data_IF_908349098205
#
_entry.id   IF_908349098205
#
_cell.length_a   1.000
_cell.length_b   1.000
_cell.length_c   1.000
_cell.angle_alpha   90.00
_cell.angle_beta   90.00
_cell.angle_gamma   90.00
#
_symmetry.space_group_name_H-M   'P 1'
#
loop_
_entity.id
_entity.type
_entity.pdbx_description
1 polymer ?
#
# COMPACT_ATOMS: atom_id res chain seq x y z
N UNK A 1 8.85 -20.25 13.66
CA UNK A 1 9.70 -20.43 12.41
C UNK A 1 8.97 -20.10 11.21
N UNK A 2 8.59 -19.12 10.23
CA UNK A 2 7.41 -19.14 9.55
C UNK A 2 8.24 -19.89 7.94
N UNK A 3 7.37 -20.72 7.84
CA UNK A 3 8.25 -21.66 6.74
C UNK A 3 7.57 -21.37 5.30
N UNK A 4 8.79 -20.74 4.91
CA UNK A 4 9.18 -19.68 3.93
C UNK A 4 8.47 -20.52 1.99
N UNK A 5 8.91 -21.93 2.11
CA UNK A 5 8.51 -23.04 1.68
C UNK A 5 6.86 -22.86 1.14
N UNK A 6 6.16 -22.55 1.88
CA UNK A 6 5.04 -22.83 2.20
C UNK A 6 4.04 -21.53 1.31
N UNK A 7 4.66 -20.54 1.26
CA UNK A 7 4.43 -19.15 1.01
C UNK A 7 3.75 -19.07 -1.14
N UNK A 8 2.89 -18.48 -1.32
CA UNK A 8 3.01 -18.31 -2.64
C UNK A 8 3.62 -17.13 -3.07
N UNK A 9 4.57 -16.59 -3.86
CA UNK A 9 5.37 -15.78 -4.48
C UNK A 9 5.24 -14.13 -3.74
N UNK A 10 3.49 -13.92 -4.00
CA UNK A 10 3.18 -12.74 -3.14
C UNK A 10 2.87 -12.51 -1.86
N UNK A 11 3.21 -13.73 -1.15
CA UNK A 11 3.18 -13.87 0.41
C UNK A 11 4.78 -13.87 0.89
N UNK A 12 5.90 -14.35 -0.01
CA UNK A 12 7.11 -13.89 0.16
C UNK A 12 7.22 -12.69 -0.26
N UNK A 13 7.05 -12.27 -1.23
CA UNK A 13 6.96 -10.64 -1.59
C UNK A 13 6.94 -9.31 0.03
N UNK A 14 5.55 -10.07 0.19
CA UNK A 14 4.87 -9.42 1.78
C UNK A 14 5.96 -9.18 2.50
N UNK A 15 6.75 -10.84 2.78
CA UNK A 15 7.57 -10.99 4.01
C UNK A 15 8.94 -10.39 3.76
N UNK A 16 9.23 -9.73 2.79
CA UNK A 16 10.31 -9.38 2.38
C UNK A 16 10.74 -7.84 3.08
N UNK A 17 11.86 -7.22 3.20
CA UNK A 17 12.50 -6.50 4.33
C UNK A 17 12.64 -5.14 2.88
N UNK A 18 12.67 -5.47 1.88
CA UNK A 18 13.21 -4.75 0.60
C UNK A 18 12.77 -5.58 -0.41
N UNK A 19 11.92 -4.63 -1.73
CA UNK A 19 11.07 -4.76 -2.88
C UNK A 19 11.75 -3.67 -3.86
N UNK A 20 11.29 -4.12 -5.06
CA UNK A 20 11.68 -3.11 -6.20
C UNK A 20 9.76 -2.33 -6.43
N UNK A 21 9.73 -1.18 -6.97
CA UNK A 21 8.54 -0.90 -7.63
C UNK A 21 8.06 -1.75 -8.51
N UNK A 22 8.72 -2.35 -9.33
CA UNK A 22 8.26 -3.42 -10.19
C UNK A 22 7.56 -4.42 -9.63
N UNK A 23 7.83 -5.53 -8.48
CA UNK A 23 7.66 -6.34 -7.82
C UNK A 23 6.12 -6.10 -7.33
N UNK A 24 5.99 -4.86 -6.94
CA UNK A 24 5.14 -4.11 -6.74
C UNK A 24 3.49 -4.22 -7.48
N UNK A 25 3.95 -3.33 -8.51
CA UNK A 25 3.04 -3.43 -9.69
C UNK A 25 2.49 -4.71 -10.24
N UNK A 26 3.78 -5.70 -10.10
CA UNK A 26 2.92 -7.01 -10.66
C UNK A 26 2.26 -7.52 -9.50
N UNK A 27 2.95 -7.54 -8.74
CA UNK A 27 1.88 -8.25 -7.48
C UNK A 27 0.45 -7.81 -7.16
N UNK A 28 0.31 -6.34 -7.36
CA UNK A 28 -0.75 -5.42 -7.21
C UNK A 28 -1.89 -5.75 -8.55
N UNK A 29 -1.71 -6.51 -9.66
CA UNK A 29 -1.95 -6.91 -10.98
C UNK A 29 -2.59 -8.92 -10.82
N UNK A 30 -1.89 -9.21 -9.65
CA UNK A 30 -1.92 -10.65 -8.90
C UNK A 30 -1.43 -11.16 -10.32
N UNK A 31 0.03 -10.83 -10.34
CA UNK A 31 0.69 -11.42 -11.50
C UNK A 31 2.08 -11.94 -10.31
N UNK A 32 2.90 -12.72 -11.59
CA UNK A 32 4.03 -13.21 -10.29
C UNK A 32 5.29 -12.35 -10.08
N UNK A 33 5.64 -12.01 -8.87
CA UNK A 33 6.39 -10.57 -8.21
C UNK A 33 7.95 -10.47 -9.40
N UNK A 34 8.21 -12.00 -9.70
CA UNK A 34 9.29 -12.11 -10.48
C UNK A 34 9.62 -11.92 -12.09
N UNK A 35 8.20 -11.86 -12.91
CA UNK A 35 7.92 -11.74 -13.91
C UNK A 35 9.13 -10.87 -14.65
N UNK A 36 9.26 -10.76 -15.61
CA UNK A 36 9.59 -9.21 -16.51
C UNK A 36 8.95 -8.81 -17.11
N UNK A 37 9.15 -7.64 -17.46
CA UNK A 37 8.21 -6.80 -17.98
C UNK A 37 7.47 -6.90 -19.32
N UNK A 38 8.72 -7.74 -20.02
CA UNK A 38 7.86 -7.86 -21.31
C UNK A 38 6.91 -9.17 -21.55
N UNK A 39 7.00 -10.13 -20.11
CA UNK A 39 6.39 -10.98 -20.51
C UNK A 39 4.73 -10.62 -20.05
N UNK A 40 4.79 -9.28 -19.44
CA UNK A 40 3.43 -9.00 -18.92
C UNK A 40 2.13 -9.08 -19.96
N UNK A 41 0.71 -9.50 -19.48
CA UNK A 41 -0.24 -10.13 -20.29
C UNK A 41 -0.88 -8.01 -21.06
N UNK A 42 -0.57 -8.46 -22.22
CA UNK A 42 -1.13 -7.27 -22.91
C UNK A 42 -2.06 -5.72 -22.20
N UNK A 43 -3.15 -6.65 -21.57
CA UNK A 43 -4.66 -6.34 -20.94
C UNK A 43 -4.21 -5.66 -19.66
N UNK A 44 -3.16 -6.34 -18.85
CA UNK A 44 -2.58 -5.84 -18.08
C UNK A 44 -1.44 -4.46 -18.00
N UNK A 45 -0.38 -4.81 -18.86
CA UNK A 45 0.48 -3.62 -19.25
C UNK A 45 0.28 -2.74 -18.75
N UNK A 46 -0.65 -1.63 -19.12
CA UNK A 46 -0.71 -0.36 -18.99
C UNK A 46 -1.11 -0.32 -17.50
N UNK A 47 -1.47 -1.15 -16.77
CA UNK A 47 -1.93 -0.45 -15.28
C UNK A 47 -0.80 -1.00 -14.23
N UNK A 48 0.36 -2.13 -15.02
CA UNK A 48 1.44 -2.72 -14.54
C UNK A 48 2.75 -1.27 -14.47
N UNK A 49 2.38 -0.89 -15.80
CA UNK A 49 3.37 0.17 -15.80
C UNK A 49 3.17 1.80 -15.49
N UNK A 50 2.21 1.90 -15.41
CA UNK A 50 1.82 2.85 -14.46
C UNK A 50 1.72 2.83 -13.03
N UNK A 51 1.42 1.79 -12.39
CA UNK A 51 1.57 1.84 -11.39
C UNK A 51 3.24 1.46 -10.50
N UNK A 52 3.69 0.80 -11.98
CA UNK A 52 5.41 1.09 -10.96
C UNK A 52 6.48 2.32 -11.46
N UNK A 53 5.74 2.94 -12.85
CA UNK A 53 5.87 4.26 -12.42
C UNK A 53 5.84 5.43 -11.66
N UNK A 54 4.38 5.42 -11.17
CA UNK A 54 3.99 5.97 -9.73
C UNK A 54 4.48 5.67 -8.62
N UNK A 55 5.03 4.60 -8.30
CA UNK A 55 5.24 4.19 -6.90
C UNK A 55 7.05 4.62 -6.83
N UNK A 56 7.62 4.30 -8.10
CA UNK A 56 8.84 5.10 -8.40
C UNK A 56 9.12 6.43 -7.87
N UNK A 57 8.18 7.31 -8.88
CA UNK A 57 8.15 8.31 -8.56
C UNK A 57 7.89 8.76 -6.98
N UNK A 58 6.55 8.23 -6.52
CA UNK A 58 6.51 8.25 -4.84
C UNK A 58 7.58 8.17 -4.10
N UNK A 59 8.44 7.38 -4.01
CA UNK A 59 9.57 7.38 -3.35
C UNK A 59 10.73 8.03 -3.50
N UNK A 60 11.01 9.01 -5.19
CA UNK A 60 11.90 9.84 -5.26
C UNK A 60 11.17 11.15 -4.25
N UNK A 61 10.04 11.04 -4.47
CA UNK A 61 9.50 12.75 -4.00
C UNK A 61 9.70 12.41 -2.62
N UNK A 62 9.73 11.13 -1.67
CA UNK A 62 9.97 11.56 -0.21
C UNK A 62 11.20 11.22 -0.29
N UNK A 63 12.15 10.71 -0.46
CA UNK A 63 13.51 10.39 -0.33
C UNK A 63 14.12 11.59 -0.85
N UNK A 64 13.96 12.52 -2.00
CA UNK A 64 14.91 13.63 -2.39
C UNK A 64 15.87 12.99 -3.13
N UNK A 65 16.11 11.84 -3.89
CA UNK A 65 16.51 11.04 -4.48
C UNK A 65 16.35 10.43 -5.73
N UNK A 66 16.43 9.90 -6.78
CA UNK A 66 15.83 9.82 -8.06
C UNK A 66 15.72 8.46 -7.92
N UNK A 67 14.61 7.87 -8.09
CA UNK A 67 14.15 6.45 -7.67
C UNK A 67 13.99 5.72 -8.96
N UNK A 68 14.79 4.35 -9.12
CA UNK A 68 14.46 3.82 -10.35
C UNK A 68 13.05 2.82 -10.39
N UNK A 69 12.43 1.97 -11.16
CA UNK A 69 11.58 1.18 -11.42
C UNK A 69 11.86 -0.45 -11.22
N UNK A 70 13.08 -0.57 -11.09
CA UNK A 70 13.68 -1.74 -11.13
C UNK A 70 14.78 -1.98 -9.67
N UNK A 71 14.98 -0.64 -8.66
CA UNK A 71 15.84 -0.40 -8.26
C UNK A 71 15.01 -0.67 -6.65
N UNK A 72 15.77 -1.82 -5.78
CA UNK A 72 14.85 -2.11 -4.05
C UNK A 72 15.28 -0.79 -3.40
N UNK A 73 14.01 -0.89 -2.77
CA UNK A 73 13.55 -0.04 -1.70
C UNK A 73 12.87 -0.72 -0.30
N UNK A 74 12.78 -0.25 0.81
CA UNK A 74 12.13 -0.55 2.01
C UNK A 74 10.60 -0.34 1.72
N UNK A 75 10.40 -1.94 2.41
CA UNK A 75 9.43 -2.76 1.52
C UNK A 75 7.83 -1.92 2.12
N UNK A 76 7.95 -1.47 3.40
CA UNK A 76 6.91 -0.57 4.05
C UNK A 76 6.91 0.74 3.14
N UNK A 77 8.18 1.51 2.56
CA UNK A 77 7.66 2.92 2.06
C UNK A 77 6.98 2.49 0.40
N UNK A 78 7.19 1.43 0.03
CA UNK A 78 6.71 0.88 -1.06
C UNK A 78 4.91 0.41 -0.93
N UNK A 79 4.71 -0.16 0.39
CA UNK A 79 3.83 -0.61 0.12
C UNK A 79 2.82 0.77 0.49
N UNK A 80 3.49 1.67 1.44
CA UNK A 80 2.56 2.78 1.62
C UNK A 80 2.54 3.90 0.32
N UNK A 81 3.38 3.50 -0.60
CA UNK A 81 3.48 4.25 -1.93
C UNK A 81 2.09 3.38 -3.10
N UNK A 82 2.45 2.45 -2.76
CA UNK A 82 1.38 1.71 -3.23
C UNK A 82 -0.41 1.48 -3.27
N UNK A 83 -0.69 2.07 -1.77
CA UNK A 83 -2.20 2.28 -1.62
C UNK A 83 -3.29 2.62 -2.20
N UNK A 84 -3.02 3.70 -3.53
CA UNK A 84 -3.69 4.14 -4.75
C UNK A 84 -4.05 3.42 -5.79
N UNK A 85 -3.08 2.35 -5.62
CA UNK A 85 -3.64 1.17 -6.83
C UNK A 85 -4.28 0.40 -6.53
N UNK A 86 -4.99 -0.21 -4.99
CA UNK A 86 -5.31 -1.13 -4.61
C UNK A 86 -6.74 -1.01 -5.15
N UNK A 87 -7.20 -1.98 -5.51
CA UNK A 87 -8.30 -2.01 -6.62
C UNK A 87 -9.04 -3.33 -6.20
N UNK A 88 -10.64 -3.62 -6.89
CA UNK A 88 -10.91 -5.09 -6.48
C UNK A 88 -10.28 -6.17 -7.58
N UNK A 89 -10.15 -7.07 -6.48
CA UNK A 89 -9.20 -8.49 -7.35
C UNK A 89 -7.53 -8.00 -6.88
N UNK A 90 -7.52 -6.67 -6.16
CA UNK A 90 -6.23 -7.43 -5.80
C UNK A 90 -5.76 -8.32 -4.68
N UNK A 91 -4.23 -9.07 -4.49
CA UNK A 91 -4.20 -10.40 -3.53
C UNK A 91 -4.82 -9.63 -2.06
N UNK A 92 -5.67 -10.27 -1.42
CA UNK A 92 -5.41 -10.19 -0.02
C UNK A 92 -4.04 -10.05 0.80
N UNK A 93 -2.80 -10.61 0.55
CA UNK A 93 -2.14 -10.57 1.02
C UNK A 93 -1.33 -9.28 1.10
N UNK A 94 -1.40 -8.46 -0.51
CA UNK A 94 -1.17 -7.38 -0.70
C UNK A 94 -1.84 -6.50 0.06
N UNK A 95 -3.39 -6.44 0.09
CA UNK A 95 -4.06 -5.44 0.79
C UNK A 95 -3.80 -5.63 2.08
N UNK A 96 -3.25 -7.07 2.74
CA UNK A 96 -3.10 -6.94 4.39
C UNK A 96 -1.99 -6.43 4.78
N UNK A 97 -0.79 -6.30 4.03
CA UNK A 97 0.38 -5.79 3.70
C UNK A 97 0.54 -4.13 3.72
N UNK A 98 -0.04 -3.67 2.78
CA UNK A 98 -0.21 -2.29 2.89
C UNK A 98 -1.34 -1.60 3.62
N UNK A 99 -2.06 -2.43 4.28
CA UNK A 99 -3.29 -1.78 5.68
C UNK A 99 -1.96 -2.07 6.98
N UNK A 100 -0.83 -2.68 7.21
CA UNK A 100 -0.22 -3.09 8.67
C UNK A 100 0.39 -1.71 8.24
N UNK A 101 1.18 -1.55 6.93
CA UNK A 101 1.96 -0.08 6.56
C UNK A 101 1.76 0.75 7.07
N UNK A 102 0.42 1.31 6.39
CA UNK A 102 -0.45 2.18 7.18
C UNK A 102 -0.84 2.78 8.83
N UNK A 103 -1.12 1.33 9.31
CA UNK A 103 -1.10 1.75 10.56
C UNK A 103 0.13 1.90 12.16
N UNK A 104 1.07 0.87 10.80
CA UNK A 104 2.59 1.51 11.50
C UNK A 104 3.37 3.02 11.18
N UNK A 105 2.77 3.32 9.97
CA UNK A 105 3.09 5.09 9.50
C UNK A 105 2.21 5.63 10.70
N UNK A 106 0.92 5.39 11.03
CA UNK A 106 -0.20 6.10 11.84
C UNK A 106 0.56 5.81 13.34
N UNK A 107 1.09 4.78 13.80
CA UNK A 107 2.25 5.40 15.37
C UNK A 107 3.31 5.95 14.85
N UNK A 108 3.32 6.78 14.15
CA UNK A 108 5.25 7.47 14.56
C UNK A 108 4.47 9.33 14.30
N UNK A 109 5.58 9.24 14.73
CA UNK A 109 5.42 11.09 14.84
C UNK A 109 5.97 11.41 13.14
N UNK A 110 4.89 12.76 12.95
CA UNK A 110 5.23 13.10 11.60
C UNK A 110 4.91 12.60 10.28
N UNK A 111 3.83 11.59 10.69
CA UNK A 111 2.81 10.66 9.64
C UNK A 111 2.02 11.34 8.77
N UNK A 112 1.68 12.30 8.96
CA UNK A 112 1.27 12.91 7.96
C UNK A 112 1.89 13.73 6.67
N UNK A 113 2.99 14.22 7.02
CA UNK A 113 4.07 14.58 6.29
C UNK A 113 4.62 13.47 5.21
N UNK A 114 4.73 12.43 5.94
CA UNK A 114 5.20 11.01 5.72
C UNK A 114 3.87 10.48 4.65
N UNK A 115 2.84 10.76 4.71
CA UNK A 115 1.19 10.21 4.06
C UNK A 115 1.34 11.12 3.19
N UNK A 116 1.49 12.38 2.99
CA UNK A 116 0.97 12.86 2.17
C UNK A 116 2.46 12.91 0.94
N UNK A 117 3.93 12.83 1.10
CA UNK A 117 5.13 12.44 0.29
C UNK A 117 5.03 11.30 -0.38
N UNK A 118 4.36 10.08 0.44
CA UNK A 118 4.11 8.41 -0.33
C UNK A 118 3.26 8.07 -0.97
N UNK A 119 1.64 9.01 -0.36
CA UNK A 119 0.20 8.39 -0.70
C UNK A 119 0.02 9.71 -1.55
N UNK A 120 0.22 10.83 -1.85
CA UNK A 120 -0.60 11.86 -2.01
C UNK A 120 -1.39 12.33 -1.29
N UNK A 121 -2.71 13.22 -1.89
CA UNK A 121 -3.63 13.87 -0.76
C UNK A 121 -4.45 13.54 -0.79
N UNK A 122 -4.72 12.06 -1.18
CA UNK A 122 -5.81 10.74 -1.00
C UNK A 122 -5.44 10.41 0.24
N UNK A 123 -4.35 10.17 1.11
CA UNK A 123 -4.27 9.55 2.05
C UNK A 123 -4.98 10.56 3.56
N UNK A 124 -4.91 11.61 3.38
CA UNK A 124 -5.12 12.67 4.59
C UNK A 124 -6.54 12.78 3.66
N UNK A 125 -7.15 12.69 3.07
CA UNK A 125 -8.98 12.75 2.67
C UNK A 125 -9.64 11.37 3.53
N UNK A 126 -9.23 10.26 3.17
CA UNK A 126 -9.69 8.67 3.46
C UNK A 126 -9.47 8.55 5.21
N UNK A 127 -8.35 9.08 5.56
CA UNK A 127 -8.18 9.29 7.03
C UNK A 127 -8.83 9.81 7.84
N UNK A 128 -9.02 11.35 7.29
CA UNK A 128 -10.19 12.39 7.95
C UNK A 128 -11.49 11.55 7.75
N UNK A 129 -12.16 10.78 6.63
CA UNK A 129 -12.99 10.20 6.54
C UNK A 129 -13.17 8.94 7.57
N UNK A 130 -11.95 7.75 7.79
CA UNK A 130 -12.42 7.12 8.76
C UNK A 130 -12.34 7.91 10.47
N UNK A 131 -11.42 8.92 10.33
CA UNK A 131 -11.82 9.60 11.94
C UNK A 131 -12.50 10.14 12.23
N UNK A 132 -13.57 10.61 10.97
CA UNK A 132 -15.21 10.91 11.34
C UNK A 132 -15.87 10.04 11.37
N UNK A 133 -15.70 8.71 10.77
CA UNK A 133 -16.55 7.89 11.40
C UNK A 133 -16.40 6.90 13.00
N UNK A 134 -15.41 6.75 13.19
CA UNK A 134 -14.76 6.39 14.72
C UNK A 134 -15.17 7.59 15.52
N UNK A 135 -15.21 8.91 15.44
CA UNK A 135 -15.70 9.83 16.28
C UNK A 135 -17.32 9.92 16.15
N UNK A 136 -18.21 9.52 15.42
CA UNK A 136 -19.56 9.60 15.61
C UNK A 136 -20.21 8.84 16.53
N UNK A 137 -19.75 7.69 17.29
CA UNK A 137 -20.45 6.96 18.00
C UNK A 137 -20.24 6.95 19.63
N UNK A 138 -20.55 7.75 20.29
CA UNK A 138 -20.69 8.33 21.67
C UNK A 138 -21.53 9.15 21.80
N UNK A 139 -23.00 8.76 21.59
CA UNK A 139 -23.77 9.48 22.11
C UNK A 139 -25.53 9.88 22.05
N UNK A 140 -25.71 8.35 22.17
CA UNK A 140 -27.19 8.06 22.61
C UNK A 140 -27.13 7.18 23.48
N UNK A 141 -27.12 7.54 24.88
CA UNK A 141 -27.59 6.55 26.18
C UNK A 141 -28.42 7.99 27.10
N UNK A 142 -29.72 7.20 27.32
CA UNK A 142 -30.88 8.17 28.64
C UNK A 142 -31.55 8.84 28.24
N UNK A 143 -32.79 8.94 27.47
CA UNK A 143 -33.89 8.90 28.72
C UNK A 143 -34.97 8.30 28.05
N UNK A 144 -35.29 6.70 29.17
CA UNK A 144 -36.21 6.61 29.28
C UNK A 144 -36.54 7.20 30.41
N UNK A 145 -37.86 7.78 30.67
CA UNK A 145 -38.57 7.63 31.91
C UNK A 145 -40.22 7.82 31.31
N UNK A 146 -40.96 6.72 31.37
CA UNK A 146 -42.03 6.24 32.37
C UNK A 146 -42.92 7.04 32.36
N UNK A 147 -44.12 6.97 32.66
CA UNK A 147 -45.17 6.90 32.83
C UNK A 147 -45.94 8.46 32.21
#
# INVERSE_FOLDING_TARGET
>A
MINILKKSPIERLCASVSITPHEMALALADLNPSMRIGDVPQDKFEQVESARTMIARAIWLHSGRKAGKDEPYRAGDIFLASFPFIEAGTPEAIITAVTDAIDDLRGTKNWEEKALNLGGGGWSATSKKQAAAEGGSTGNSTKNRET
#
